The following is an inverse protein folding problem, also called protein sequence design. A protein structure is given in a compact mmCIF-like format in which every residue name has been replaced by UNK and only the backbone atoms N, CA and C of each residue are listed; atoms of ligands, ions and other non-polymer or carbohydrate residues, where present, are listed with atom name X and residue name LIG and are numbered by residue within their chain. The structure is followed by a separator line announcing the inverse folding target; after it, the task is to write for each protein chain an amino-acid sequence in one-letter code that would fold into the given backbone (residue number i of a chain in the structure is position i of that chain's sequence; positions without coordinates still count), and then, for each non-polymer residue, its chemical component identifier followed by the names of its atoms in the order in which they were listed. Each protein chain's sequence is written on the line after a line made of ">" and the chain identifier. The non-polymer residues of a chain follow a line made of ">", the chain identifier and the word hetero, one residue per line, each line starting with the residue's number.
data_IF_197559020444
#
_entry.id   IF_197559020444
#
_cell.length_a   1.000
_cell.length_b   1.000
_cell.length_c   1.000
_cell.angle_alpha   90.00
_cell.angle_beta   90.00
_cell.angle_gamma   90.00
#
_symmetry.space_group_name_H-M   'P 1'
#
loop_
_entity.id
_entity.type
_entity.pdbx_description
1 polymer ?
#
# COMPACT_ATOMS: atom_id res chain seq x y z
N UNK A 1 -7.04 16.62 -28.01
CA UNK A 1 -6.21 15.48 -27.96
C UNK A 1 -6.61 14.98 -26.43
N UNK A 2 -6.26 13.18 -26.30
CA UNK A 2 -6.34 12.62 -25.23
C UNK A 2 -5.61 11.85 -24.98
N UNK A 3 -4.79 11.86 -23.60
CA UNK A 3 -3.60 11.54 -23.29
C UNK A 3 -3.49 10.75 -21.70
N UNK A 4 -3.31 9.34 -21.87
CA UNK A 4 -3.73 8.70 -21.08
C UNK A 4 -1.94 8.44 -20.54
N UNK A 5 -2.25 8.74 -18.92
CA UNK A 5 -0.93 9.35 -17.81
C UNK A 5 -1.41 7.96 -17.30
N UNK A 6 -0.25 6.48 -17.50
CA UNK A 6 -0.39 5.77 -16.83
C UNK A 6 1.10 6.26 -15.09
N UNK A 7 0.59 6.20 -14.09
CA UNK A 7 1.30 6.52 -12.73
C UNK A 7 1.24 5.25 -11.78
N UNK A 8 2.30 5.20 -11.54
CA UNK A 8 2.29 4.14 -10.55
C UNK A 8 1.65 4.77 -9.31
N UNK A 9 0.62 4.29 -8.55
CA UNK A 9 0.95 4.49 -6.69
C UNK A 9 1.65 4.65 -6.09
N UNK A 10 3.14 4.37 -6.08
CA UNK A 10 4.41 4.48 -5.25
C UNK A 10 4.44 5.86 -4.84
N UNK A 11 4.79 5.67 -2.86
CA UNK A 11 4.95 7.03 -2.77
C UNK A 11 4.53 8.33 -2.47
N UNK A 12 3.52 8.73 -3.35
CA UNK A 12 3.00 9.96 -2.90
C UNK A 12 2.85 9.81 -1.01
N UNK A 13 4.03 10.52 -0.96
CA UNK A 13 3.69 10.85 1.01
C UNK A 13 2.55 10.74 1.61
N UNK A 14 2.72 10.55 2.67
CA UNK A 14 1.41 10.64 3.73
C UNK A 14 1.31 12.34 3.78
N UNK A 15 1.89 13.15 3.40
CA UNK A 15 1.78 14.76 3.39
C UNK A 15 1.63 14.87 2.22
N UNK A 16 0.38 14.82 1.84
CA UNK A 16 -0.80 15.99 0.51
C UNK A 16 -0.55 17.26 1.32
N UNK A 17 0.82 18.15 1.27
CA UNK A 17 0.41 19.28 1.21
C UNK A 17 0.25 19.69 0.20
N UNK A 18 -1.29 20.23 -0.17
CA UNK A 18 -1.82 21.00 -1.72
C UNK A 18 -0.38 20.53 -2.84
N UNK A 19 -0.41 19.82 -3.69
CA UNK A 19 0.53 19.68 -4.74
C UNK A 19 0.55 21.12 -5.43
N UNK A 20 1.43 22.20 -5.65
CA UNK A 20 1.25 23.23 -6.66
C UNK A 20 0.47 23.02 -7.71
N UNK A 21 0.11 23.45 -8.83
CA UNK A 21 -0.67 23.03 -9.54
C UNK A 21 0.36 23.61 -11.24
N UNK A 22 0.47 22.58 -11.43
CA UNK A 22 0.91 21.92 -12.84
C UNK A 22 0.57 22.71 -13.64
N UNK A 23 2.32 23.40 -14.57
CA UNK A 23 2.23 24.10 -15.84
C UNK A 23 2.10 23.79 -16.76
N UNK A 24 1.43 23.64 -17.59
CA UNK A 24 1.24 23.02 -19.20
C UNK A 24 1.73 24.26 -20.30
N UNK A 25 2.86 23.51 -21.20
CA UNK A 25 3.06 24.56 -22.15
C UNK A 25 3.41 23.52 -23.56
N UNK A 26 3.33 24.61 -24.75
CA UNK A 26 3.72 24.44 -26.25
C UNK A 26 4.94 24.43 -26.54
N UNK A 27 5.22 23.77 -27.62
CA UNK A 27 6.34 24.74 -28.29
C UNK A 27 5.90 25.32 -29.72
N UNK A 28 6.06 26.77 -30.01
CA UNK A 28 5.05 27.35 -31.03
C UNK A 28 6.52 28.31 -31.54
N UNK A 29 7.43 28.12 -32.83
CA UNK A 29 8.81 28.73 -33.32
C UNK A 29 9.38 29.22 -32.41
N UNK A 30 9.77 27.96 -32.38
CA UNK A 30 11.42 27.87 -31.05
C UNK A 30 11.37 28.89 -29.49
N UNK A 31 9.49 28.85 -29.34
CA UNK A 31 9.38 29.71 -28.28
C UNK A 31 8.19 28.76 -27.10
N UNK A 32 8.36 28.39 -25.69
CA UNK A 32 8.02 27.35 -24.89
C UNK A 32 6.77 28.74 -24.78
N UNK A 33 5.18 28.31 -25.15
CA UNK A 33 4.54 28.93 -24.45
C UNK A 33 3.25 28.52 -23.56
N UNK A 34 3.14 28.89 -22.78
CA UNK A 34 1.89 28.55 -22.04
C UNK A 34 0.25 28.49 -22.40
N UNK A 35 0.22 26.71 -22.05
CA UNK A 35 -0.69 26.49 -22.24
C UNK A 35 -2.15 27.14 -21.77
N UNK A 36 -2.96 27.87 -21.75
CA UNK A 36 -3.82 28.08 -20.85
C UNK A 36 -5.12 27.18 -20.25
N UNK A 37 -5.21 27.56 -19.26
CA UNK A 37 -5.79 26.56 -18.52
C UNK A 37 -7.40 26.31 -19.09
N UNK A 38 -7.93 27.02 -19.58
CA UNK A 38 -9.29 27.04 -20.16
C UNK A 38 -9.10 25.75 -21.55
N UNK A 39 -7.85 25.40 -22.18
CA UNK A 39 -7.47 24.69 -22.64
C UNK A 39 -7.12 23.41 -22.78
N UNK A 40 -6.81 22.88 -20.85
CA UNK A 40 -7.11 21.81 -20.55
C UNK A 40 -8.55 21.18 -20.34
N UNK A 41 -9.29 20.75 -20.98
CA UNK A 41 -10.59 20.46 -21.00
C UNK A 41 -10.82 19.45 -20.07
N UNK A 42 -10.53 18.26 -19.61
CA UNK A 42 -10.79 17.64 -18.91
C UNK A 42 -9.27 17.08 -18.19
N UNK A 43 -9.30 16.92 -16.96
CA UNK A 43 -8.16 16.58 -16.29
C UNK A 43 -8.95 14.84 -15.04
N UNK A 44 -8.34 13.58 -15.68
CA UNK A 44 -8.57 12.89 -14.38
C UNK A 44 -7.36 12.40 -13.75
N UNK A 45 -6.44 12.81 -13.70
CA UNK A 45 -5.26 12.22 -12.74
C UNK A 45 -5.42 12.93 -11.56
N UNK A 46 -6.37 13.70 -11.04
CA UNK A 46 -6.34 14.44 -10.28
C UNK A 46 -4.67 15.27 -9.26
N UNK A 47 -4.52 16.09 -10.38
CA UNK A 47 -2.85 16.93 -10.46
C UNK A 47 -1.74 15.38 -10.50
N UNK A 48 -2.08 14.50 -11.51
CA UNK A 48 -0.81 13.52 -12.05
C UNK A 48 -0.39 12.48 -10.15
N UNK A 49 -1.28 12.31 -9.85
CA UNK A 49 -1.43 11.83 -8.45
C UNK A 49 -1.81 10.50 -8.84
N UNK A 50 -2.80 10.32 -9.65
CA UNK A 50 -3.70 8.79 -10.44
C UNK A 50 -3.33 9.37 -11.71
N UNK A 51 -3.46 7.51 -11.96
CA UNK A 51 -3.80 7.24 -13.21
C UNK A 51 -4.69 7.81 -13.69
N UNK A 52 -4.95 8.48 -15.26
CA UNK A 52 -5.84 9.07 -15.76
C UNK A 52 -5.94 9.65 -16.95
N UNK A 53 -6.86 10.23 -17.59
CA UNK A 53 -6.68 10.81 -19.21
C UNK A 53 -7.07 12.47 -18.99
N UNK A 54 -6.04 13.13 -20.09
CA UNK A 54 -6.05 14.46 -19.80
C UNK A 54 -6.26 14.93 -21.11
N UNK A 55 -7.20 15.37 -21.55
CA UNK A 55 -7.87 15.99 -22.50
C UNK A 55 -7.28 17.40 -23.04
N UNK A 56 -6.64 17.93 -23.92
CA UNK A 56 -6.21 19.13 -24.15
C UNK A 56 -6.80 19.58 -25.69
N UNK A 57 -7.17 20.50 -26.08
CA UNK A 57 -7.20 21.31 -26.63
C UNK A 57 -6.11 22.33 -27.30
N UNK A 58 -5.20 21.80 -28.58
CA UNK A 58 -4.35 22.30 -28.59
C UNK A 58 -4.31 23.81 -29.74
N UNK A 59 -3.38 24.96 -29.43
CA UNK A 59 -3.93 26.01 -30.19
C UNK A 59 -3.22 26.08 -31.72
N UNK A 60 -3.68 26.80 -32.46
CA UNK A 60 -3.16 26.63 -33.60
C UNK A 60 -1.97 26.67 -34.69
N UNK A 61 -1.72 27.41 -33.23
CA UNK A 61 -0.22 27.82 -33.50
C UNK A 61 0.99 26.68 -32.99
N UNK A 62 0.58 25.51 -32.85
CA UNK A 62 1.78 24.99 -32.48
C UNK A 62 2.34 24.08 -34.02
N UNK A 63 3.58 24.10 -33.85
CA UNK A 63 4.16 23.95 -35.28
C UNK A 63 5.31 22.77 -34.91
N UNK A 64 5.77 21.85 -36.14
CA UNK A 64 6.64 21.24 -36.02
C UNK A 64 8.09 21.89 -36.28
N UNK A 65 8.69 23.00 -37.24
CA UNK A 65 9.79 23.65 -37.38
C UNK A 65 9.95 24.48 -36.23
N UNK A 66 11.14 24.11 -35.31
CA UNK A 66 11.56 24.48 -34.32
C UNK A 66 13.14 23.52 -33.88
N UNK A 67 13.74 24.30 -33.58
CA UNK A 67 15.07 23.69 -33.48
C UNK A 67 16.02 23.48 -32.05
N UNK A 68 15.19 24.09 -31.30
CA UNK A 68 14.93 23.49 -30.21
C UNK A 68 15.05 22.05 -29.40
N UNK A 69 13.77 21.79 -30.35
CA UNK A 69 13.68 20.04 -29.74
C UNK A 69 13.85 19.34 -31.13
N UNK A 70 14.15 18.17 -31.00
CA UNK A 70 13.66 17.11 -32.46
C UNK A 70 12.59 17.54 -33.25
N UNK A 71 13.26 17.74 -34.96
CA UNK A 71 12.10 17.74 -36.02
C UNK A 71 11.23 16.99 -36.27
N UNK A 72 9.80 17.24 -37.43
CA UNK A 72 8.97 16.73 -37.23
C UNK A 72 7.82 15.99 -36.28
N UNK A 73 8.17 16.82 -34.97
CA UNK A 73 7.16 16.49 -33.91
C UNK A 73 6.78 17.73 -33.22
N UNK A 74 5.24 17.62 -32.55
CA UNK A 74 4.69 19.01 -31.78
C UNK A 74 5.30 18.31 -30.32
N UNK A 75 5.51 19.28 -29.55
CA UNK A 75 6.30 19.33 -28.63
C UNK A 75 5.44 20.14 -27.46
N UNK A 76 4.74 19.35 -26.32
CA UNK A 76 4.69 19.34 -25.27
C UNK A 76 5.25 19.23 -23.75
N UNK A 77 5.30 19.73 -22.65
CA UNK A 77 5.86 20.48 -21.75
C UNK A 77 5.08 20.46 -20.44
N UNK A 78 5.23 19.73 -19.30
CA UNK A 78 4.75 19.95 -18.34
C UNK A 78 5.73 20.25 -17.08
N UNK A 79 5.45 21.19 -15.80
CA UNK A 79 5.65 21.42 -14.86
C UNK A 79 5.48 21.69 -13.72
N UNK A 80 6.39 21.24 -12.88
CA UNK A 80 5.93 21.26 -11.65
C UNK A 80 6.63 22.34 -10.73
N UNK A 81 6.38 23.61 -10.15
CA UNK A 81 7.40 24.63 -9.39
C UNK A 81 8.39 23.77 -7.89
N UNK A 82 7.47 23.00 -7.74
CA UNK A 82 8.41 22.07 -6.60
C UNK A 82 7.93 20.72 -6.02
N UNK A 83 8.84 20.18 -5.54
CA UNK A 83 8.05 18.95 -4.91
C UNK A 83 7.88 17.57 -5.83
N UNK A 84 8.62 17.69 -7.14
CA UNK A 84 8.10 16.53 -8.16
C UNK A 84 8.62 14.49 -7.58
N UNK A 85 9.04 14.74 -6.28
CA UNK A 85 8.61 13.00 -5.70
C UNK A 85 7.07 13.34 -5.10
N UNK A 86 6.50 14.19 -5.02
CA UNK A 86 4.81 14.46 -4.51
C UNK A 86 3.83 13.24 -5.87
N UNK A 87 4.48 13.36 -6.86
CA UNK A 87 4.14 12.97 -8.03
C UNK A 87 3.74 11.38 -8.31
N UNK A 88 2.73 10.58 -8.81
CA UNK A 88 2.91 9.06 -9.13
C UNK A 88 4.36 9.15 -10.10
N UNK A 89 5.09 8.00 -9.99
CA UNK A 89 6.21 7.49 -11.17
C UNK A 89 5.20 6.97 -12.11
N UNK A 90 5.77 7.67 -13.15
CA UNK A 90 5.11 7.81 -15.17
C UNK A 90 5.65 6.57 -15.10
N UNK A 91 4.73 5.16 -15.65
CA UNK A 91 5.16 3.81 -16.52
C UNK A 91 5.28 4.21 -17.97
N UNK A 92 4.13 5.16 -18.45
CA UNK A 92 3.97 5.43 -19.74
C UNK A 92 2.92 6.15 -20.24
N UNK A 93 2.63 6.95 -21.19
CA UNK A 93 2.00 7.91 -21.96
C UNK A 93 1.43 6.80 -23.18
N UNK A 94 0.31 7.31 -23.21
CA UNK A 94 -0.80 6.43 -24.49
C UNK A 94 -1.60 7.42 -24.91
N UNK A 95 -1.38 7.51 -26.08
CA UNK A 95 -2.50 8.55 -27.23
C UNK A 95 -3.96 7.77 -27.25
N UNK A 96 -4.70 9.15 -27.46
CA UNK A 96 -6.10 8.84 -28.25
C UNK A 96 -6.64 7.86 -27.06
N UNK A 97 -6.62 8.16 -25.84
CA UNK A 97 -7.42 7.03 -24.88
C UNK A 97 -8.46 7.75 -24.88
N UNK A 98 -9.60 6.68 -24.35
CA UNK A 98 -10.76 6.61 -24.14
C UNK A 98 -11.33 5.98 -22.49
N UNK A 99 -11.96 6.16 -21.44
CA UNK A 99 -12.80 5.67 -20.35
C UNK A 99 -14.19 5.05 -20.90
N UNK A 100 -14.03 3.44 -21.16
CA UNK A 100 -15.27 2.73 -21.53
C UNK A 100 -15.93 2.07 -20.22
N UNK A 101 -17.33 2.41 -20.33
CA UNK A 101 -17.84 1.83 -19.13
C UNK A 101 -18.55 0.32 -19.42
N UNK A 102 -18.15 -0.87 -18.59
CA UNK A 102 -19.01 -1.65 -18.83
C UNK A 102 -20.37 -1.95 -18.38
N UNK A 103 -21.69 -2.32 -19.65
CA UNK A 103 -22.70 -2.42 -19.45
C UNK A 103 -23.12 -3.49 -18.92
N UNK A 104 -24.17 -4.51 -18.00
CA UNK A 104 -24.26 -5.71 -18.30
C UNK A 104 -25.81 -5.35 -18.11
N UNK A 105 -26.89 -5.97 -18.89
CA UNK A 105 -28.33 -6.55 -18.62
C UNK A 105 -28.28 -6.82 -17.23
N UNK A 106 -29.67 -6.56 -16.41
CA UNK A 106 -30.42 -6.87 -15.33
C UNK A 106 -30.06 -8.43 -14.10
N UNK A 107 -30.20 -9.28 -15.46
CA UNK A 107 -30.20 -10.53 -15.01
C UNK A 107 -29.30 -11.16 -15.33
N UNK A 108 -27.35 -10.25 -15.63
CA UNK A 108 -26.68 -11.34 -15.86
C UNK A 108 -25.41 -11.25 -14.78
N UNK A 109 -24.99 -12.05 -13.83
CA UNK A 109 -24.49 -12.50 -12.96
C UNK A 109 -22.94 -11.32 -13.56
N UNK A 110 -22.28 -10.65 -12.56
CA UNK A 110 -21.42 -10.08 -13.07
C UNK A 110 -20.14 -10.93 -12.24
N UNK A 111 -19.84 -11.42 -13.28
CA UNK A 111 -18.20 -11.92 -13.56
C UNK A 111 -17.09 -10.68 -13.14
N UNK A 112 -16.61 -10.80 -12.32
CA UNK A 112 -15.42 -10.74 -12.50
C UNK A 112 -14.03 -10.38 -13.50
N UNK A 113 -13.54 -9.30 -14.32
CA UNK A 113 -12.87 -9.12 -15.06
C UNK A 113 -11.71 -8.94 -14.68
N UNK A 114 -11.03 -10.07 -14.44
CA UNK A 114 -10.10 -10.13 -13.71
C UNK A 114 -8.61 -9.49 -14.71
N UNK A 115 -8.97 -10.13 -15.84
CA UNK A 115 -7.95 -10.42 -17.37
C UNK A 115 -8.31 -8.94 -18.07
N UNK A 116 -6.99 -8.81 -18.88
CA UNK A 116 -6.93 -7.58 -19.95
C UNK A 116 -7.70 -8.78 -21.09
N UNK A 117 -9.19 -7.99 -21.56
CA UNK A 117 -9.88 -8.56 -22.24
C UNK A 117 -9.24 -8.17 -23.83
N UNK A 118 -9.47 -8.71 -25.09
CA UNK A 118 -9.56 -8.14 -25.96
C UNK A 118 -10.93 -7.64 -26.80
N UNK A 119 -10.93 -6.51 -26.46
CA UNK A 119 -11.80 -5.46 -26.84
C UNK A 119 -11.98 -5.59 -28.47
N UNK A 120 -13.36 -6.08 -29.06
CA UNK A 120 -13.85 -5.51 -30.07
C UNK A 120 -14.58 -4.78 -30.14
N UNK A 121 -14.89 -3.74 -31.76
CA UNK A 121 -16.11 -3.23 -31.84
C UNK A 121 -17.21 -3.76 -31.90
N UNK A 122 -18.06 -3.31 -31.04
CA UNK A 122 -19.65 -4.48 -31.73
C UNK A 122 -19.92 -3.92 -33.77
N UNK A 123 -19.68 -2.67 -33.55
CA UNK A 123 -19.69 -2.45 -34.97
C UNK A 123 -18.30 -1.71 -35.14
N UNK A 124 -18.71 -1.46 -36.69
CA UNK A 124 -17.09 -1.50 -37.33
C UNK A 124 -16.61 0.26 -37.50
N UNK A 125 -15.97 0.43 -36.59
CA UNK A 125 -15.52 2.30 -36.79
C UNK A 125 -14.48 2.46 -37.67
N UNK A 126 -14.69 3.33 -38.45
CA UNK A 126 -13.97 3.82 -39.74
C UNK A 126 -12.79 4.81 -38.85
N UNK A 127 -12.05 4.46 -39.26
CA UNK A 127 -10.58 5.10 -38.51
C UNK A 127 -9.97 4.69 -37.69
N UNK A 128 -10.84 2.92 -36.94
CA UNK A 128 -10.07 2.62 -35.72
C UNK A 128 -9.25 1.23 -36.14
N UNK A 129 -7.81 1.44 -36.10
CA UNK A 129 -7.09 -0.24 -36.60
C UNK A 129 -7.09 -1.19 -35.47
N UNK A 130 -6.69 -0.72 -34.06
CA UNK A 130 -6.37 -1.61 -32.91
C UNK A 130 -6.91 -0.79 -31.39
N UNK A 131 -7.81 -1.82 -30.81
CA UNK A 131 -8.35 -1.32 -29.60
C UNK A 131 -7.37 -1.62 -28.42
N UNK A 132 -6.53 -1.20 -27.30
CA UNK A 132 -5.59 -2.21 -26.27
C UNK A 132 -6.24 -1.57 -24.97
N UNK A 133 -6.75 -2.45 -24.74
CA UNK A 133 -7.09 -1.89 -22.87
C UNK A 133 -5.90 -1.71 -21.98
N UNK A 134 -5.93 -0.63 -21.47
CA UNK A 134 -4.83 0.08 -20.35
C UNK A 134 -5.11 -0.27 -19.20
N UNK A 135 -4.30 -1.09 -18.21
CA UNK A 135 -4.51 -1.63 -16.95
C UNK A 135 -6.25 -2.35 -16.49
N UNK A 136 -6.16 -2.50 -15.47
CA UNK A 136 -6.99 -3.64 -15.05
C UNK A 136 -8.88 -2.29 -14.82
N UNK A 137 -9.52 -3.14 -15.43
CA UNK A 137 -11.13 -2.93 -14.73
C UNK A 137 -10.99 -2.24 -13.27
N UNK A 138 -12.28 -1.34 -13.43
CA UNK A 138 -11.69 -0.96 -11.56
C UNK A 138 -13.62 -0.25 -11.80
N UNK A 139 -13.60 -0.08 -10.58
CA UNK A 139 -14.70 0.25 -9.70
C UNK A 139 -16.37 -0.52 -10.01
N UNK A 140 -16.31 -2.13 -10.71
CA UNK A 140 -17.37 -2.66 -10.83
C UNK A 140 -17.43 -3.12 -9.03
N UNK A 141 -18.68 -3.78 -9.36
CA UNK A 141 -19.04 -4.78 -7.76
C UNK A 141 -19.87 -5.62 -8.61
N UNK A 142 -19.72 -6.82 -7.18
CA UNK A 142 -20.60 -8.29 -7.81
C UNK A 142 -22.02 -7.77 -7.56
N UNK A 143 -23.48 -8.19 -8.16
CA UNK A 143 -24.78 -8.44 -7.60
C UNK A 143 -24.43 -8.97 -5.96
N UNK A 144 -25.29 -7.73 -5.31
CA UNK A 144 -25.21 -8.16 -3.31
C UNK A 144 -25.79 -9.37 -3.14
N UNK A 145 -25.42 -10.48 -2.91
CA UNK A 145 -26.12 -11.92 -2.46
C UNK A 145 -26.96 -10.67 -1.06
N UNK A 146 -27.94 -12.45 -1.17
CA UNK A 146 -29.01 -12.07 0.31
C UNK A 146 -28.18 -12.65 1.74
N UNK A 147 -27.04 -13.08 2.17
CA UNK A 147 -26.68 -12.77 3.33
C UNK A 147 -26.14 -11.34 3.30
N UNK A 148 -25.26 -10.79 2.20
CA UNK A 148 -24.65 -9.17 2.02
C UNK A 148 -25.75 -8.44 2.56
N UNK A 149 -26.65 -8.55 2.04
CA UNK A 149 -28.00 -7.49 2.04
C UNK A 149 -28.65 -7.71 4.02
N UNK A 150 -28.96 -8.51 4.40
CA UNK A 150 -29.06 -9.12 5.53
C UNK A 150 -27.82 -8.30 6.51
N UNK A 151 -26.90 -8.16 6.69
CA UNK A 151 -26.10 -7.94 7.34
C UNK A 151 -26.18 -6.30 7.00
N UNK A 152 -25.68 -5.67 5.88
CA UNK A 152 -26.00 -4.14 5.53
C UNK A 152 -27.24 -3.76 5.90
N UNK A 153 -28.75 -4.21 5.95
CA UNK A 153 -29.95 -4.06 6.49
C UNK A 153 -29.52 -4.21 8.07
N UNK A 154 -28.95 -4.78 8.53
CA UNK A 154 -28.73 -4.68 10.16
C UNK A 154 -27.83 -3.53 10.17
N UNK A 155 -26.56 -3.21 10.14
CA UNK A 155 -25.53 -2.41 10.12
C UNK A 155 -26.41 -1.30 9.64
N UNK A 156 -27.22 -0.74 8.25
CA UNK A 156 -27.73 0.33 8.50
C UNK A 156 -28.80 0.79 9.86
N UNK A 157 -29.67 0.01 9.94
CA UNK A 157 -30.50 0.34 11.30
C UNK A 157 -29.92 0.22 12.37
N UNK A 158 -28.70 0.25 12.66
CA UNK A 158 -28.08 0.64 14.12
C UNK A 158 -27.43 1.71 13.70
N UNK A 159 -26.49 1.95 12.62
CA UNK A 159 -25.26 3.08 12.37
C UNK A 159 -26.50 4.29 11.80
N UNK A 160 -27.77 4.27 11.14
CA UNK A 160 -28.64 5.19 10.79
C UNK A 160 -28.13 6.13 9.78
N UNK A 161 -27.32 5.45 8.94
CA UNK A 161 -26.49 6.36 8.06
C UNK A 161 -25.78 7.66 8.74
N UNK A 162 -25.24 8.00 9.77
CA UNK A 162 -24.67 8.40 11.03
C UNK A 162 -23.49 7.97 11.46
N UNK A 163 -22.61 8.78 11.39
CA UNK A 163 -20.80 8.11 12.34
C UNK A 163 -20.86 8.58 13.82
N UNK A 164 -21.15 8.29 14.72
CA UNK A 164 -20.58 8.42 15.98
C UNK A 164 -20.34 8.10 16.77
N UNK A 165 -19.83 6.25 16.69
CA UNK A 165 -19.06 5.36 17.30
C UNK A 165 -17.68 4.75 16.54
N UNK A 166 -16.35 4.65 16.63
CA UNK A 166 -15.15 3.98 15.99
C UNK A 166 -16.32 3.41 15.10
N UNK A 167 -17.15 2.14 15.54
CA UNK A 167 -17.58 0.91 14.98
C UNK A 167 -18.72 1.63 13.45
N UNK A 168 -19.43 2.69 13.58
CA UNK A 168 -20.21 3.23 12.75
C UNK A 168 -18.89 3.77 11.65
N UNK A 169 -18.08 4.69 12.19
CA UNK A 169 -16.98 4.80 10.93
C UNK A 169 -16.55 3.80 10.16
N UNK A 170 -16.33 2.62 10.83
CA UNK A 170 -15.41 1.23 10.05
C UNK A 170 -16.39 0.82 9.02
N UNK A 171 -17.86 0.74 9.61
CA UNK A 171 -18.38 0.07 8.61
C UNK A 171 -19.10 0.46 7.64
N UNK A 172 -18.93 2.24 7.55
CA UNK A 172 -19.92 2.58 6.74
C UNK A 172 -18.73 2.92 5.67
N UNK A 173 -17.55 3.01 6.32
CA UNK A 173 -16.70 3.16 5.20
C UNK A 173 -16.28 1.89 4.69
N UNK A 174 -16.17 0.96 4.99
CA UNK A 174 -16.20 -0.76 4.53
C UNK A 174 -17.39 -0.61 3.19
N UNK A 175 -18.82 -0.02 3.40
CA UNK A 175 -19.72 -0.61 2.75
C UNK A 175 -19.42 0.81 1.80
N UNK A 176 -19.30 1.72 1.78
CA UNK A 176 -18.50 2.69 0.72
C UNK A 176 -17.93 2.38 -0.33
N UNK A 177 -16.86 1.68 0.44
CA UNK A 177 -15.13 1.40 -0.66
C UNK A 177 -15.00 0.41 -0.55
N UNK A 178 -16.04 -0.71 -1.40
CA UNK A 178 -15.12 -2.43 -1.17
C UNK A 178 -13.92 -2.39 -1.68
N UNK A 179 -13.64 -1.90 -2.14
CA UNK A 179 -11.76 -2.43 -2.42
C UNK A 179 -11.16 -2.42 -1.22
N UNK A 180 -11.95 -1.67 0.03
CA UNK A 180 -11.17 -2.01 1.29
C UNK A 180 -10.95 -3.11 2.15
N UNK A 181 -10.19 -3.81 2.41
CA UNK A 181 -10.14 -5.07 3.20
C UNK A 181 -10.44 -4.98 4.86
N UNK A 182 -9.69 -3.74 5.23
CA UNK A 182 -9.95 -3.53 6.71
C UNK A 182 -10.01 -2.34 7.18
N UNK A 183 -10.37 -1.21 8.02
CA UNK A 183 -10.44 -0.56 8.82
C UNK A 183 -10.74 -0.34 9.69
N UNK A 184 -9.79 0.48 10.50
CA UNK A 184 -9.71 0.65 11.64
C UNK A 184 -10.09 2.34 12.40
N UNK A 185 -10.65 2.15 13.20
CA UNK A 185 -11.31 4.04 13.67
C UNK A 185 -10.37 3.83 15.28
N UNK A 186 -9.70 4.72 15.66
CA UNK A 186 -8.81 5.05 16.74
C UNK A 186 -9.46 6.40 17.21
N UNK A 187 -10.30 6.81 18.57
CA UNK A 187 -10.77 7.91 19.07
C UNK A 187 -9.78 8.80 19.88
N UNK A 188 -9.83 9.57 19.94
CA UNK A 188 -9.10 10.73 20.37
C UNK A 188 -7.61 10.54 20.20
N UNK A 189 -7.01 10.32 18.75
CA UNK A 189 -6.10 9.80 18.37
C UNK A 189 -5.54 10.75 16.82
N UNK A 190 -4.07 11.20 17.00
CA UNK A 190 -3.67 11.74 16.07
C UNK A 190 -1.90 11.27 15.71
N UNK A 191 -2.17 11.05 14.37
CA UNK A 191 -0.72 10.19 14.43
C UNK A 191 0.43 11.36 14.66
N UNK A 192 0.59 12.59 14.26
CA UNK A 192 1.18 13.93 14.69
C UNK A 192 1.89 13.85 15.95
N UNK A 193 0.50 13.63 16.88
CA UNK A 193 0.51 14.09 18.78
C UNK A 193 1.32 12.54 19.03
N UNK A 194 1.78 12.64 20.04
CA UNK A 194 2.19 11.04 20.66
C UNK A 194 1.33 10.99 21.97
N UNK A 195 0.33 11.95 22.61
CA UNK A 195 -0.74 12.00 23.48
C UNK A 195 -2.10 11.41 22.90
N UNK A 196 -3.36 11.15 23.87
CA UNK A 196 -4.34 11.47 23.54
C UNK A 196 -5.23 12.90 22.70
N UNK A 197 -5.73 12.85 21.99
CA UNK A 197 -5.91 14.42 20.71
C UNK A 197 -7.22 14.05 21.22
N UNK A 198 -8.24 14.83 22.40
CA UNK A 198 -9.50 14.81 22.15
C UNK A 198 -10.13 15.58 20.96
N UNK A 199 -11.35 15.13 20.35
CA UNK A 199 -11.52 15.41 19.17
C UNK A 199 -11.19 15.22 17.75
N UNK A 200 -9.97 14.59 17.80
CA UNK A 200 -9.41 13.84 16.74
C UNK A 200 -9.71 12.49 16.68
N UNK A 201 -10.20 12.17 15.08
CA UNK A 201 -10.27 10.76 14.93
C UNK A 201 -9.21 10.12 13.96
N UNK A 202 -8.11 9.34 14.18
CA UNK A 202 -7.29 8.57 13.32
C UNK A 202 -8.09 7.30 12.73
N UNK A 203 -8.28 7.26 10.84
CA UNK A 203 -8.77 6.13 10.41
C UNK A 203 -7.77 5.58 9.66
N UNK A 204 -7.49 4.70 10.08
CA UNK A 204 -6.24 3.66 8.98
C UNK A 204 -7.33 2.72 8.35
N UNK A 205 -7.16 2.23 6.93
CA UNK A 205 -7.33 1.72 6.26
C UNK A 205 -6.29 0.73 5.22
N UNK A 206 -6.66 -0.42 4.96
CA UNK A 206 -5.92 -1.50 4.63
C UNK A 206 -6.75 -1.77 3.01
N UNK A 207 -5.95 -1.71 1.93
CA UNK A 207 -6.94 -2.29 0.87
C UNK A 207 -6.47 -3.85 0.32
N UNK A 208 -7.72 -3.88 -0.06
CA UNK A 208 -8.14 -5.80 -0.17
C UNK A 208 -6.86 -5.97 -1.23
N UNK A 209 -5.90 -6.84 -1.01
CA UNK A 209 -5.03 -7.76 -1.78
C UNK A 209 -5.59 -8.71 -2.89
N UNK A 210 -5.59 -8.80 -3.70
CA UNK A 210 -5.89 -9.60 -5.02
C UNK A 210 -4.80 -11.10 -4.26
N UNK A 211 -5.87 -12.34 -4.81
CA UNK A 211 -5.09 -13.57 -4.00
C UNK A 211 -3.48 -13.73 -4.70
N UNK A 212 -3.28 -12.94 -5.91
CA UNK A 212 -2.26 -13.03 -6.86
C UNK A 212 -0.69 -12.48 -6.16
N UNK A 213 -1.47 -11.24 -5.87
CA UNK A 213 -0.61 -10.22 -5.33
C UNK A 213 0.11 -10.10 -3.90
N UNK A 214 -0.48 -11.43 -2.92
CA UNK A 214 -0.04 -11.64 -1.71
C UNK A 214 1.49 -11.98 -1.53
N UNK A 215 1.89 -12.80 -2.28
CA UNK A 215 2.87 -13.47 -2.12
C UNK A 215 4.31 -12.42 -1.99
N UNK A 216 4.78 -12.92 -1.08
CA UNK A 216 6.10 -12.10 -0.80
C UNK A 216 5.60 -10.89 0.26
N UNK A 217 4.51 -11.33 0.77
CA UNK A 217 3.96 -10.48 1.80
C UNK A 217 4.07 -8.61 1.63
N UNK A 218 3.41 -7.91 0.62
CA UNK A 218 3.48 -6.34 0.39
C UNK A 218 2.98 -5.67 0.90
N UNK A 219 3.70 -4.64 1.05
CA UNK A 219 2.47 -3.42 1.77
C UNK A 219 1.77 -3.04 0.96
N UNK A 220 0.26 -3.09 1.63
CA UNK A 220 -1.12 -2.65 0.81
C UNK A 220 -1.60 -1.40 1.23
N UNK A 221 -1.17 -0.18 0.52
CA UNK A 221 -1.44 1.03 0.77
C UNK A 221 -1.92 1.85 -0.11
N UNK A 222 -3.41 2.39 0.01
CA UNK A 222 -3.84 3.34 -0.63
C UNK A 222 -3.41 4.81 -1.31
N UNK A 223 -3.81 5.05 -2.39
CA UNK A 223 -3.33 5.94 -2.65
C UNK A 223 -3.40 7.77 -2.75
N UNK A 224 -2.83 8.72 -2.09
CA UNK A 224 -3.56 9.86 -1.51
C UNK A 224 -4.75 10.33 -1.94
N UNK A 225 -5.17 9.90 -2.74
CA UNK A 225 -6.25 10.72 -3.98
C UNK A 225 -7.60 9.94 -2.80
N UNK A 226 -7.66 8.31 -2.79
CA UNK A 226 -8.25 7.66 -2.17
C UNK A 226 -8.43 8.13 -0.40
N UNK A 227 -7.41 7.99 -0.02
CA UNK A 227 -7.53 8.74 1.26
C UNK A 227 -8.03 9.81 1.31
N UNK A 228 -8.08 10.65 0.36
CA UNK A 228 -8.69 12.15 0.50
C UNK A 228 -10.47 12.08 0.10
N UNK A 229 -10.49 10.99 -1.07
CA UNK A 229 -11.87 10.79 -1.10
C UNK A 229 -12.81 9.97 -0.05
N UNK A 230 -12.06 9.34 1.08
CA UNK A 230 -12.55 8.52 2.25
C UNK A 230 -12.63 9.54 3.27
N UNK A 231 -11.62 10.30 3.36
CA UNK A 231 -11.67 11.45 3.89
C UNK A 231 -13.13 12.45 4.11
N UNK A 232 -13.66 12.84 2.56
CA UNK A 232 -14.39 13.46 2.75
C UNK A 232 -16.29 13.25 2.39
N UNK A 233 -15.66 11.81 2.36
CA UNK A 233 -17.17 10.86 2.32
C UNK A 233 -17.64 11.52 3.78
N UNK A 234 -16.27 10.59 5.13
CA UNK A 234 -16.99 10.44 6.35
C UNK A 234 -17.14 12.22 6.74
N UNK A 235 -16.62 13.19 6.62
CA UNK A 235 -16.52 14.48 6.86
C UNK A 235 -17.97 15.03 6.40
N UNK A 236 -18.22 14.73 5.39
CA UNK A 236 -20.15 14.95 5.18
C UNK A 236 -20.87 14.31 6.18
N UNK A 237 -20.95 13.16 6.67
CA UNK A 237 -21.41 12.57 7.84
C UNK A 237 -21.08 12.56 9.35
N UNK A 238 -19.67 12.84 9.61
CA UNK A 238 -19.44 13.14 10.60
C UNK A 238 -20.33 14.65 11.56
N UNK A 239 -19.88 14.51 12.70
CA UNK A 239 -20.07 15.75 13.17
C UNK A 239 -19.25 16.83 12.99
N UNK A 240 -19.17 18.34 12.78
CA UNK A 240 -18.08 19.50 11.93
C UNK A 240 -17.19 19.58 13.02
N UNK A 241 -17.43 19.34 14.68
CA UNK A 241 -16.39 19.33 15.45
C UNK A 241 -15.31 18.35 15.73
N UNK A 242 -15.44 17.06 14.45
CA UNK A 242 -14.55 16.31 14.71
C UNK A 242 -13.31 16.16 13.96
N UNK A 243 -11.97 16.37 14.06
CA UNK A 243 -11.12 16.71 12.80
C UNK A 243 -10.51 15.23 12.91
N UNK A 244 -10.76 14.59 10.99
CA UNK A 244 -10.55 13.40 10.86
C UNK A 244 -9.47 13.34 10.44
N UNK A 245 -8.50 12.42 10.29
CA UNK A 245 -7.39 11.93 9.77
C UNK A 245 -7.33 10.61 9.37
N UNK A 246 -7.62 10.66 8.02
CA UNK A 246 -7.58 8.99 6.99
C UNK A 246 -5.85 8.58 6.62
N UNK A 247 -5.56 7.38 7.00
CA UNK A 247 -4.15 7.23 6.13
C UNK A 247 -3.59 5.81 6.26
N UNK A 248 -2.76 5.43 5.52
CA UNK A 248 -2.01 3.80 5.31
C UNK A 248 -1.80 3.63 6.79
N UNK A 249 -1.61 2.54 6.65
CA UNK A 249 -1.46 1.27 8.02
C UNK A 249 -0.16 1.95 8.21
N UNK A 250 0.93 2.07 9.32
CA UNK A 250 2.42 2.22 9.23
C UNK A 250 2.82 0.53 9.27
N UNK A 251 3.73 0.08 8.18
CA UNK A 251 4.12 -1.23 8.43
C UNK A 251 5.66 -1.22 8.99
N UNK A 252 5.70 -2.24 10.53
CA UNK A 252 6.73 -2.47 11.70
C UNK A 252 7.46 -3.80 11.08
N UNK A 253 8.46 -3.98 10.81
CA UNK A 253 9.15 -5.19 9.99
C UNK A 253 9.95 -5.91 11.37
N UNK A 254 9.03 -7.50 11.13
CA UNK A 254 9.94 -8.79 12.30
C UNK A 254 10.81 -9.29 11.22
N UNK A 255 12.11 -9.59 11.72
CA UNK A 255 12.91 -10.30 11.17
C UNK A 255 13.24 -11.27 12.46
N UNK A 256 12.85 -12.61 12.24
CA UNK A 256 13.67 -13.79 12.87
C UNK A 256 14.77 -14.21 12.67
N UNK A 257 15.70 -14.44 14.10
CA UNK A 257 16.87 -15.24 14.43
C UNK A 257 16.94 -16.02 14.85
N UNK A 258 17.67 -17.75 14.11
CA UNK A 258 17.50 -18.47 14.77
C UNK A 258 18.87 -19.50 14.41
N UNK A 259 19.38 -20.41 15.21
CA UNK A 259 19.96 -21.26 14.69
C UNK A 259 19.38 -22.33 14.62
N UNK A 260 19.46 -23.61 13.62
CA UNK A 260 18.65 -24.65 13.80
C UNK A 260 18.81 -25.75 12.86
N UNK A 261 19.09 -27.27 13.67
CA UNK A 261 19.36 -28.21 13.14
C UNK A 261 18.20 -29.25 12.57
N UNK A 262 18.49 -29.46 10.67
CA UNK A 262 17.53 -29.91 10.35
C UNK A 262 17.52 -31.23 10.15
N UNK A 263 16.44 -32.21 9.89
CA UNK A 263 16.93 -33.65 9.87
C UNK A 263 17.95 -34.41 9.30
N UNK A 264 17.70 -33.73 7.87
CA UNK A 264 18.86 -34.20 6.62
C UNK A 264 19.49 -32.81 6.12
N UNK A 265 20.81 -32.96 7.05
CA UNK A 265 21.79 -31.57 6.95
C UNK A 265 22.46 -31.79 5.05
N UNK A 266 22.34 -32.84 4.13
CA UNK A 266 22.84 -32.53 3.70
C UNK A 266 22.15 -31.60 1.99
N UNK A 267 20.93 -31.00 3.12
CA UNK A 267 20.27 -29.90 1.76
C UNK A 267 19.81 -29.07 2.75
N UNK A 268 20.92 -28.45 3.65
CA UNK A 268 20.72 -27.20 4.80
C UNK A 268 20.10 -26.06 3.79
N UNK A 269 20.58 -25.74 2.79
CA UNK A 269 20.13 -24.43 1.77
C UNK A 269 18.51 -24.75 1.09
N UNK A 270 18.06 -25.70 0.78
CA UNK A 270 16.84 -26.20 0.50
C UNK A 270 16.46 -25.26 1.77
N UNK A 271 16.45 -26.33 2.84
CA UNK A 271 15.52 -25.97 3.99
C UNK A 271 15.79 -24.51 4.86
N UNK A 272 16.43 -24.05 4.83
CA UNK A 272 16.95 -22.15 5.10
C UNK A 272 15.88 -21.70 4.25
N UNK A 273 15.73 -21.92 3.11
CA UNK A 273 14.68 -20.76 1.97
C UNK A 273 13.47 -21.98 2.50
N UNK A 274 13.31 -22.97 2.73
CA UNK A 274 11.92 -23.22 3.07
C UNK A 274 11.30 -22.56 4.61
N UNK A 275 12.30 -22.55 5.18
CA UNK A 275 12.20 -22.01 6.70
C UNK A 275 11.40 -20.90 6.73
N UNK A 276 12.68 -20.07 5.89
CA UNK A 276 12.55 -18.49 5.26
C UNK A 276 11.40 -18.00 4.79
N UNK A 277 10.78 -18.56 4.09
CA UNK A 277 9.28 -18.53 3.34
C UNK A 277 8.24 -18.89 4.32
N UNK A 278 8.70 -20.01 5.01
CA UNK A 278 7.53 -20.36 6.33
C UNK A 278 7.29 -19.60 7.29
N UNK A 279 7.98 -19.06 7.77
CA UNK A 279 8.13 -17.53 8.62
C UNK A 279 7.79 -16.33 8.41
N UNK A 280 8.08 -16.26 7.35
CA UNK A 280 8.05 -14.81 6.10
C UNK A 280 6.11 -15.71 5.90
N UNK A 281 5.39 -16.63 5.80
CA UNK A 281 4.06 -16.89 5.44
C UNK A 281 3.20 -16.62 6.89
N UNK A 282 3.63 -17.07 8.39
CA UNK A 282 3.33 -16.90 9.21
C UNK A 282 3.31 -15.70 10.04
N UNK A 283 4.29 -15.21 9.75
CA UNK A 283 4.08 -13.59 10.02
C UNK A 283 3.49 -12.61 9.34
N UNK A 284 3.11 -12.86 7.98
CA UNK A 284 2.37 -12.22 6.92
C UNK A 284 0.63 -11.88 7.54
N UNK A 285 0.44 -10.67 7.46
CA UNK A 285 -0.79 -10.34 7.67
C UNK A 285 -1.63 -10.79 6.65
N UNK A 286 -1.94 -10.85 5.60
CA UNK A 286 -2.74 -11.28 4.39
C UNK A 286 -2.54 -12.71 4.17
N UNK A 287 -1.63 -13.80 4.37
CA UNK A 287 -1.84 -15.10 5.15
C UNK A 287 -2.92 -15.64 5.68
N UNK A 288 -3.31 -16.91 5.17
CA UNK A 288 -4.14 -17.44 5.57
C UNK A 288 -4.05 -18.18 7.23
N UNK A 289 -2.57 -18.32 7.55
CA UNK A 289 -1.99 -19.31 8.85
C UNK A 289 -0.97 -17.90 9.37
N UNK A 290 -1.42 -18.00 10.77
CA UNK A 290 -0.60 -17.39 11.74
C UNK A 290 -0.74 -16.08 12.07
N UNK A 291 -0.05 -15.20 11.91
CA UNK A 291 -0.64 -13.97 12.75
C UNK A 291 -1.52 -13.35 11.43
N UNK A 292 -2.66 -12.53 11.80
CA UNK A 292 -3.92 -11.96 11.20
C UNK A 292 -3.34 -10.39 11.10
N UNK A 293 -3.70 -9.36 9.95
CA UNK A 293 -4.10 -8.56 10.02
C UNK A 293 -4.55 -7.33 11.12
N UNK A 294 -4.16 -6.90 12.16
CA UNK A 294 -4.79 -6.79 13.84
C UNK A 294 -3.81 -5.67 13.94
N UNK A 295 -4.20 -4.37 14.85
CA UNK A 295 -4.24 -3.35 15.07
C UNK A 295 -3.89 -3.91 16.90
N UNK A 296 -2.97 -3.07 17.28
CA UNK A 296 -2.57 -3.80 18.38
C UNK A 296 -2.04 -5.28 18.69
N UNK A 297 -1.45 -5.94 17.46
CA UNK A 297 -0.79 -6.99 17.79
C UNK A 297 0.41 -7.30 19.26
N UNK A 298 0.39 -8.48 19.10
CA UNK A 298 1.50 -8.64 19.76
C UNK A 298 1.90 -10.00 19.60
N UNK A 299 3.18 -10.62 19.12
CA UNK A 299 3.91 -11.45 18.91
C UNK A 299 5.18 -12.11 19.98
N UNK A 300 4.66 -13.01 20.33
CA UNK A 300 5.31 -13.86 21.83
C UNK A 300 6.61 -14.44 21.18
N UNK A 301 7.51 -14.47 21.60
CA UNK A 301 8.92 -15.47 21.20
C UNK A 301 8.73 -16.80 21.15
N UNK A 302 8.14 -17.11 21.91
CA UNK A 302 7.44 -18.72 22.21
C UNK A 302 6.70 -19.06 21.15
N UNK A 303 6.01 -18.58 20.67
CA UNK A 303 4.67 -19.15 19.46
C UNK A 303 5.03 -19.03 18.21
N UNK A 304 6.31 -18.34 17.84
CA UNK A 304 6.82 -18.47 16.62
C UNK A 304 7.85 -19.42 17.01
N UNK A 305 8.70 -19.64 17.40
CA UNK A 305 9.61 -20.66 18.40
C UNK A 305 8.65 -22.10 18.45
N UNK A 306 7.96 -22.13 18.57
CA UNK A 306 7.03 -23.26 19.01
C UNK A 306 6.59 -23.82 17.30
N UNK A 307 5.95 -22.52 16.79
CA UNK A 307 5.97 -23.33 15.16
C UNK A 307 6.81 -23.61 14.59
N UNK A 308 8.15 -22.86 14.54
CA UNK A 308 9.28 -23.62 13.75
C UNK A 308 9.69 -25.22 14.12
N UNK A 309 9.28 -25.55 15.84
CA UNK A 309 9.46 -26.64 16.21
C UNK A 309 8.79 -27.71 15.66
N UNK A 310 7.31 -27.01 15.38
CA UNK A 310 6.31 -28.13 14.18
C UNK A 310 6.34 -28.57 13.18
N UNK A 311 7.39 -27.86 12.63
CA UNK A 311 7.62 -27.96 11.06
C UNK A 311 8.81 -29.62 10.77
N UNK A 312 8.47 -30.56 10.78
CA UNK A 312 8.53 -31.63 10.25
C UNK A 312 10.22 -32.06 9.79
N UNK A 313 10.43 -31.11 9.14
CA UNK A 313 11.91 -31.00 8.88
C UNK A 313 13.20 -30.24 9.84
N UNK A 314 12.35 -29.60 10.86
CA UNK A 314 13.80 -29.44 11.89
C UNK A 314 13.70 -30.57 13.25
N UNK A 315 14.75 -30.52 13.32
CA UNK A 315 15.20 -31.56 14.71
C UNK A 315 15.45 -30.53 16.19
N UNK A 316 15.99 -29.72 16.17
CA UNK A 316 16.27 -28.37 16.91
C UNK A 316 16.40 -27.29 16.87
N UNK A 317 16.05 -26.30 17.55
CA UNK A 317 15.96 -24.76 17.40
C UNK A 317 17.13 -23.95 18.54
N UNK A 318 17.86 -23.34 18.12
CA UNK A 318 18.37 -22.46 19.07
C UNK A 318 18.64 -21.18 18.81
N UNK A 319 19.33 -20.26 19.90
CA UNK A 319 19.83 -18.58 19.54
C UNK A 319 18.63 -17.90 19.21
N UNK A 320 17.77 -18.20 19.54
CA UNK A 320 16.26 -17.46 19.16
C UNK A 320 15.83 -16.62 19.64
N UNK A 321 16.04 -15.58 18.42
CA UNK A 321 15.45 -13.80 19.21
C UNK A 321 14.81 -13.08 17.80
N UNK A 322 13.73 -12.18 18.43
CA UNK A 322 13.17 -11.74 17.03
C UNK A 322 13.52 -10.05 17.16
N UNK A 323 14.09 -9.45 15.72
CA UNK A 323 14.20 -8.15 15.55
C UNK A 323 13.28 -7.19 15.22
N UNK A 324 12.69 -6.52 15.72
CA UNK A 324 11.53 -5.15 15.72
C UNK A 324 12.10 -4.04 15.00
N UNK A 325 12.31 -3.86 13.74
CA UNK A 325 12.58 -3.08 13.15
C UNK A 325 11.53 -1.77 12.45
N UNK A 326 11.83 -0.56 12.97
CA UNK A 326 10.56 0.25 12.91
C UNK A 326 11.27 1.63 12.38
N UNK A 327 10.61 2.11 10.87
CA UNK A 327 10.88 3.89 10.62
C UNK A 327 10.35 4.66 11.24
N UNK A 328 11.11 5.39 11.50
CA UNK A 328 10.98 6.42 12.39
C UNK A 328 10.54 7.81 11.62
N UNK A 329 9.36 8.68 12.03
CA UNK A 329 9.13 9.79 11.18
C UNK A 329 10.36 10.55 10.55
N UNK A 330 11.34 10.93 10.61
CA UNK A 330 12.82 12.03 10.98
C UNK A 330 13.56 10.96 9.97
N UNK A 331 13.22 9.82 9.27
CA UNK A 331 13.75 8.28 8.32
C UNK A 331 14.83 8.06 9.29
N UNK A 332 14.82 7.69 10.87
CA UNK A 332 15.59 7.10 11.53
C UNK A 332 15.05 5.97 11.99
N UNK A 333 15.83 4.88 11.45
CA UNK A 333 15.45 3.80 12.17
C UNK A 333 15.87 3.13 13.20
N UNK A 334 14.54 2.46 13.75
CA UNK A 334 14.81 1.96 15.50
C UNK A 334 15.08 0.41 15.81
N UNK A 335 16.03 0.06 15.96
CA UNK A 335 16.12 -1.47 15.91
C UNK A 335 16.07 -1.82 17.52
N UNK A 336 14.90 -2.84 17.88
CA UNK A 336 14.63 -3.32 19.13
C UNK A 336 14.87 -5.01 18.80
N UNK A 337 15.67 -6.01 20.03
CA UNK A 337 16.04 -7.17 19.81
C UNK A 337 15.39 -7.93 20.78
N UNK A 338 14.43 -8.85 21.01
CA UNK A 338 14.14 -9.72 22.01
C UNK A 338 15.57 -10.13 23.22
N UNK A 339 16.70 -10.20 22.20
CA UNK A 339 18.10 -10.73 23.09
C UNK A 339 18.32 -9.89 24.43
N UNK A 340 17.89 -8.78 24.12
CA UNK A 340 17.96 -7.43 25.63
C UNK A 340 17.42 -7.71 26.33
N UNK A 341 16.12 -8.17 26.56
CA UNK A 341 15.38 -8.60 27.94
C UNK A 341 15.78 -9.26 28.55
N UNK A 342 15.43 -9.02 30.06
CA UNK A 342 16.96 -10.14 31.09
C UNK A 342 15.86 -11.16 31.03
N UNK A 343 16.93 -12.22 31.37
CA UNK A 343 16.36 -13.71 31.82
C UNK A 343 15.35 -14.00 32.53
N UNK A 344 13.87 -14.37 31.86
CA UNK A 344 12.84 -14.35 32.85
C UNK A 344 11.28 -13.38 32.71
N UNK A 345 11.58 -12.54 31.68
CA UNK A 345 10.04 -11.79 31.43
C UNK A 345 9.75 -12.41 30.24
N UNK A 346 8.81 -12.46 30.16
CA UNK A 346 8.10 -12.34 28.72
C UNK A 346 8.66 -12.09 27.55
N UNK A 347 8.97 -12.43 26.72
CA UNK A 347 9.61 -11.72 25.45
C UNK A 347 8.69 -11.11 24.39
N UNK A 348 7.47 -10.52 24.52
CA UNK A 348 6.58 -10.01 23.82
C UNK A 348 6.89 -8.90 22.86
N UNK A 349 7.08 -8.80 21.01
CA UNK A 349 7.32 -7.91 20.51
C UNK A 349 5.37 -6.85 20.73
N UNK A 350 5.40 -6.13 20.74
CA UNK A 350 4.40 -4.87 20.26
C UNK A 350 4.47 -4.23 19.77
N UNK A 351 3.49 -3.47 18.48
CA UNK A 351 3.64 -2.62 18.15
C UNK A 351 4.12 -1.05 18.54
N UNK A 352 5.07 0.05 17.77
CA UNK A 352 5.10 0.87 18.21
C UNK A 352 3.99 2.05 18.25
N UNK A 353 3.51 1.93 16.93
CA UNK A 353 2.06 2.89 17.01
C UNK A 353 0.80 1.93 16.90
N UNK A 354 0.00 2.45 17.76
CA UNK A 354 -1.66 1.83 17.73
C UNK A 354 -2.09 1.40 15.98
N UNK A 355 -1.67 1.54 15.20
CA UNK A 355 -1.77 1.74 13.68
C UNK A 355 -1.10 1.17 12.87
N UNK A 356 0.02 0.76 13.82
CA UNK A 356 1.39 -0.04 13.13
C UNK A 356 0.40 -1.78 13.27
N UNK A 357 1.23 -2.16 11.71
CA UNK A 357 1.22 -3.53 11.19
C UNK A 357 2.24 -4.23 11.31
N UNK A 358 2.50 -5.50 12.18
CA UNK A 358 3.96 -6.20 11.99
C UNK A 358 3.38 -6.94 10.41
N UNK A 359 5.07 -7.21 9.85
CA UNK A 359 5.37 -7.79 8.22
C UNK A 359 6.15 -8.40 8.65
N UNK A 360 6.44 -9.44 7.91
CA UNK A 360 8.47 -10.48 7.65
C UNK A 360 9.13 -9.23 7.27
N UNK A 361 10.30 -9.26 7.84
CA UNK A 361 11.11 -8.30 6.94
C UNK A 361 11.60 -9.37 5.39
N UNK A 362 12.39 -8.81 4.52
CA UNK A 362 12.61 -9.57 3.15
C UNK A 362 13.09 -10.97 3.42
N UNK A 363 14.21 -11.49 4.40
CA UNK A 363 14.80 -12.17 4.55
C UNK A 363 15.31 -12.22 6.59
N UNK A 364 14.52 -13.50 6.68
CA UNK A 364 15.23 -14.20 8.06
C UNK A 364 16.59 -14.49 8.46
N UNK A 365 17.06 -14.44 9.74
CA UNK A 365 18.41 -14.59 9.83
C UNK A 365 18.69 -16.24 10.10
N UNK A 366 18.90 -17.10 9.41
CA UNK A 366 18.79 -18.91 10.08
C UNK A 366 20.35 -19.05 9.50
N UNK A 367 20.77 -19.83 10.85
CA UNK A 367 22.09 -20.62 10.83
C UNK A 367 21.74 -21.99 11.07
N UNK A 368 22.67 -22.44 10.42
CA UNK A 368 22.61 -24.24 10.38
C UNK A 368 23.57 -24.78 11.52
N UNK A 369 22.85 -25.79 12.76
CA UNK A 369 23.94 -26.31 13.30
C UNK A 369 23.97 -27.71 13.64
N UNK A 370 25.11 -28.60 13.90
CA UNK A 370 25.17 -29.93 13.92
C UNK A 370 24.69 -30.34 15.00
N UNK A 371 24.74 -29.39 16.14
CA UNK A 371 24.58 -30.14 17.63
C UNK A 371 23.70 -29.86 18.07
N UNK A 372 23.18 -30.77 19.10
CA UNK A 372 21.67 -30.43 20.02
C UNK A 372 22.09 -29.46 21.11
N UNK A 373 23.25 -28.62 21.31
CA UNK A 373 23.66 -27.92 22.52
C UNK A 373 22.98 -26.47 22.44
N UNK A 374 22.13 -26.30 23.32
CA UNK A 374 21.39 -25.20 23.82
C UNK A 374 22.36 -23.75 23.45
N UNK A 375 21.96 -22.94 22.83
CA UNK A 375 23.15 -21.37 22.52
C UNK A 375 22.19 -20.70 23.41
N UNK A 376 22.34 -19.76 23.84
CA UNK A 376 21.18 -18.51 24.48
C UNK A 376 21.69 -17.37 23.11
N UNK A 377 20.44 -16.57 23.19
CA UNK A 377 20.36 -15.56 22.29
C UNK A 377 21.23 -14.57 22.81
N UNK A 378 22.22 -14.15 21.51
CA UNK A 378 23.12 -12.94 21.97
C UNK A 378 22.77 -11.60 21.19
N UNK A 379 22.95 -10.68 21.48
CA UNK A 379 22.51 -9.29 21.05
C UNK A 379 22.98 -8.98 20.09
N UNK A 380 22.79 -8.64 18.70
CA UNK A 380 22.91 -8.59 17.36
C UNK A 380 23.83 -7.44 17.20
N UNK A 381 24.83 -8.31 16.89
CA UNK A 381 26.30 -7.14 16.81
C UNK A 381 26.66 -7.13 15.19
N UNK A 382 27.69 -5.94 15.11
CA UNK A 382 27.35 -5.31 14.02
C UNK A 382 27.85 -6.17 12.78
N UNK A 383 28.57 -7.07 12.98
CA UNK A 383 29.11 -8.23 12.07
C UNK A 383 28.08 -9.08 11.51
N UNK A 384 26.50 -9.22 12.15
CA UNK A 384 25.37 -9.76 11.54
C UNK A 384 23.87 -8.91 11.28
N UNK A 385 24.55 -7.43 11.15
CA UNK A 385 23.41 -6.75 10.34
C UNK A 385 24.05 -6.61 8.69
N UNK A 386 22.75 -6.68 8.04
CA UNK A 386 23.18 -6.31 6.71
C UNK A 386 22.69 -4.89 6.29
N UNK A 387 23.80 -3.94 5.65
CA UNK A 387 23.48 -2.90 4.84
C UNK A 387 22.02 -3.06 4.11
N UNK A 388 21.39 -1.77 4.12
CA UNK A 388 20.01 -1.64 3.85
C UNK A 388 18.83 -2.67 4.43
N UNK A 389 18.76 -3.23 5.79
CA UNK A 389 18.23 -3.96 6.31
C UNK A 389 18.04 -3.88 7.23
N UNK A 390 18.90 -4.40 7.89
CA UNK A 390 18.95 -4.59 10.00
C UNK A 390 19.95 -3.25 10.19
N UNK A 391 21.39 -2.82 9.31
CA UNK A 391 22.57 -2.22 9.58
C UNK A 391 21.86 -0.46 10.22
N UNK A 392 21.30 -0.58 10.83
CA UNK A 392 20.92 1.01 11.51
C UNK A 392 21.84 1.92 11.94
N UNK A 393 21.74 3.07 11.10
CA UNK A 393 22.95 4.18 12.01
C UNK A 393 22.03 4.87 13.03
N UNK A 394 21.91 4.96 14.31
CA UNK A 394 21.49 5.85 14.81
C UNK A 394 22.02 7.24 14.74
N UNK A 395 21.23 8.16 14.90
CA UNK A 395 21.22 9.86 14.92
C UNK A 395 21.64 9.95 16.12
N UNK A 396 22.67 9.97 16.54
CA UNK A 396 23.05 10.69 18.11
C UNK A 396 22.07 12.21 17.77
N UNK A 397 21.10 12.03 18.79
CA UNK A 397 20.88 13.63 19.35
C UNK A 397 21.73 14.51 20.23
N UNK A 398 22.22 15.25 19.75
CA UNK A 398 22.63 16.41 20.59
C UNK A 398 21.72 16.91 20.74
#
# INVERSE_FOLDING_TARGET
>A
MTLFFHLATDLAQEVATRAEPLTWFYLASDSWKVLERARLLVDTTDGFLTSGIVTLDLPAEINRDNKSMPADCFWLRVAARRELRSFGSLYAVQTHAVRVTRRLPADTEAVEVSALARWRPLRSIPGVGKVTQVGRPFGGAAAEQRPQFITRMSERLRHKNRVSTPWDYERLILQQFPQLFKVKCFANMSSTHGYPSPGHLLIVVIPALPPGERRGCPTAMMNVVELGRIRAFVQSIASPFVEIEVRNPLYEQVQVRCSVKFNHPTRGGHYINLLDRALSDYLCPWESVGHKARFGWSIRQKDVESYIRSLEYVDFVTNFSMLHITESTNEFYRLFDTAHVATGQETVLRPRYPWGLAIPAQRHFIETVETNQPIKAEVTGLNELEVGGTFIIGGNGF
#
